data_IF_988072474349
#
_entry.id   IF_988072474349
#
_cell.length_a   1.000
_cell.length_b   1.000
_cell.length_c   1.000
_cell.angle_alpha   90.00
_cell.angle_beta   90.00
_cell.angle_gamma   90.00
#
_symmetry.space_group_name_H-M   'P 1'
#
loop_
_entity.id
_entity.type
_entity.pdbx_description
1 polymer ?
#
# COMPACT_ATOMS: atom_id res chain seq x y z
N UNK A 1 -5.71 2.57 10.20
CA UNK A 1 -4.99 1.56 9.71
C UNK A 1 -3.89 1.08 9.84
N UNK A 2 -3.17 0.07 9.65
CA UNK A 2 -2.30 -0.80 10.15
C UNK A 2 -1.15 -1.00 9.51
N UNK A 3 0.12 -0.37 9.07
CA UNK A 3 1.20 -0.36 8.33
C UNK A 3 1.50 -1.51 7.64
N UNK A 4 1.65 -2.81 8.88
CA UNK A 4 2.10 -4.09 8.31
C UNK A 4 1.17 -5.07 7.71
N UNK A 5 -0.18 -4.56 7.83
CA UNK A 5 -1.08 -5.16 6.66
C UNK A 5 -1.08 -4.69 5.53
N UNK A 6 -0.72 -3.25 5.30
CA UNK A 6 -0.53 -2.92 4.09
C UNK A 6 0.32 -3.52 3.17
N UNK A 7 1.95 -3.78 3.85
CA UNK A 7 2.79 -4.62 3.31
C UNK A 7 2.47 -6.25 3.23
N UNK A 8 1.64 -6.60 3.98
CA UNK A 8 1.05 -7.77 3.63
C UNK A 8 0.66 -8.30 2.88
N UNK A 9 -0.40 -6.86 2.27
CA UNK A 9 -1.20 -7.25 1.13
C UNK A 9 -0.20 -6.97 -0.11
N UNK A 10 0.40 -5.96 -0.06
CA UNK A 10 1.37 -5.59 -1.37
C UNK A 10 2.29 -6.80 -1.71
N UNK A 11 2.95 -7.67 -0.50
CA UNK A 11 3.37 -8.40 -1.15
C UNK A 11 2.64 -9.76 -1.33
N UNK A 12 1.27 -10.40 -0.79
CA UNK A 12 0.22 -11.06 -1.48
C UNK A 12 0.20 -10.79 -3.27
N UNK A 13 -0.14 -9.25 -3.21
CA UNK A 13 -0.58 -8.87 -4.27
C UNK A 13 0.79 -8.35 -5.33
N UNK A 14 1.92 -9.25 -4.91
CA UNK A 14 3.07 -8.45 -5.89
C UNK A 14 3.06 -9.84 -7.07
N UNK A 15 2.48 -8.58 -8.22
CA UNK A 15 2.38 -9.36 -9.38
C UNK A 15 0.96 -9.51 -10.08
N UNK A 16 -0.09 -9.23 -9.12
CA UNK A 16 -1.20 -9.26 -9.57
C UNK A 16 -1.83 -7.59 -9.94
N UNK A 17 -1.53 -7.01 -9.01
CA UNK A 17 -1.41 -5.22 -9.70
C UNK A 17 -1.25 -4.50 -8.45
N UNK A 18 -1.91 -2.98 -8.06
CA UNK A 18 -1.13 -1.79 -7.17
C UNK A 18 -2.42 -2.30 -6.19
N UNK A 19 -2.13 -1.50 -5.18
CA UNK A 19 -3.17 -1.56 -3.82
C UNK A 19 -3.63 0.51 -3.94
N UNK A 20 -4.94 0.28 -4.42
CA UNK A 20 -5.50 1.93 -4.07
C UNK A 20 -6.07 1.85 -2.38
N UNK A 21 -5.97 2.74 -1.87
CA UNK A 21 -6.41 3.33 -1.06
C UNK A 21 -7.44 4.62 -0.96
N UNK A 22 -8.69 4.03 -0.52
CA UNK A 22 -9.91 5.15 -0.56
C UNK A 22 -10.25 5.88 -0.05
N UNK A 23 -10.97 6.92 -0.19
CA UNK A 23 -11.76 7.69 1.18
C UNK A 23 -11.96 7.20 2.38
N UNK A 24 -12.74 6.28 2.62
CA UNK A 24 -13.50 5.34 3.11
C UNK A 24 -12.81 4.38 4.25
N UNK A 25 -11.32 4.73 3.94
CA UNK A 25 -9.72 3.90 4.38
C UNK A 25 -10.19 2.15 3.87
N UNK A 26 -10.55 2.05 3.23
CA UNK A 26 -10.82 0.66 2.05
C UNK A 26 -9.36 0.81 1.71
N UNK A 27 -8.77 -0.40 1.36
CA UNK A 27 -7.56 -0.97 0.28
C UNK A 27 -8.30 -2.12 -0.95
N UNK A 28 -8.31 -1.96 -2.37
CA UNK A 28 -8.47 -2.77 -2.78
C UNK A 28 -7.32 -2.47 -3.98
N UNK A 29 -7.37 -3.71 -4.89
CA UNK A 29 -6.34 -4.15 -6.03
C UNK A 29 -6.84 -3.46 -6.95
N UNK A 30 -6.00 -3.19 -7.62
CA UNK A 30 -6.31 -2.71 -8.81
C UNK A 30 -5.07 -2.59 -10.00
N UNK A 31 -5.88 -2.54 -11.22
CA UNK A 31 -4.63 -3.57 -12.05
C UNK A 31 -3.28 -2.80 -12.27
N UNK A 32 -1.68 -3.67 -13.06
CA UNK A 32 -0.76 -2.67 -13.29
C UNK A 32 -1.07 -1.03 -13.67
N UNK A 33 -2.06 -0.77 -14.84
CA UNK A 33 -1.98 0.21 -15.71
C UNK A 33 -3.58 1.05 -15.21
N UNK A 34 -3.97 0.62 -14.26
CA UNK A 34 -5.01 1.57 -13.77
C UNK A 34 -5.10 3.14 -13.57
N UNK A 35 -5.98 3.26 -14.14
CA UNK A 35 -6.09 5.25 -15.06
C UNK A 35 -6.41 5.87 -13.86
N UNK A 36 -6.55 5.01 -12.50
CA UNK A 36 -6.70 6.07 -11.91
C UNK A 36 -8.20 6.26 -10.72
N UNK A 37 -9.45 5.93 -11.53
CA UNK A 37 -10.44 5.97 -11.31
C UNK A 37 -11.36 4.61 -11.75
N UNK A 38 -12.16 4.48 -10.59
CA UNK A 38 -13.77 3.35 -10.46
C UNK A 38 -14.63 4.13 -10.46
N UNK A 39 -15.30 3.83 -11.56
CA UNK A 39 -16.91 4.25 -10.75
C UNK A 39 -17.28 5.62 -10.74
N UNK A 40 -16.11 6.66 -11.35
CA UNK A 40 -16.20 7.88 -10.82
C UNK A 40 -15.73 8.54 -9.37
N UNK A 41 -14.70 7.82 -8.42
CA UNK A 41 -14.29 7.60 -7.84
C UNK A 41 -12.70 7.80 -7.87
N UNK A 42 -11.81 8.28 -7.10
CA UNK A 42 -10.11 8.18 -7.86
C UNK A 42 -10.02 8.15 -5.70
N UNK A 43 -9.05 6.67 -5.71
CA UNK A 43 -7.89 6.95 -4.72
C UNK A 43 -7.60 7.55 -4.40
N UNK A 44 -7.20 7.66 -2.74
CA UNK A 44 -6.70 9.04 -1.87
C UNK A 44 -4.77 8.65 -2.24
N UNK A 45 -4.02 7.24 -2.66
CA UNK A 45 -2.96 6.77 -2.88
C UNK A 45 -2.95 5.28 -4.09
N UNK A 46 -2.29 5.34 -5.00
CA UNK A 46 -1.78 4.01 -5.39
C UNK A 46 -0.01 3.78 -4.84
N UNK A 47 -0.82 2.53 -3.78
CA UNK A 47 0.63 1.85 -3.60
C UNK A 47 1.07 0.56 -4.75
N UNK A 48 2.44 0.92 -4.77
CA UNK A 48 2.95 0.01 -6.04
C UNK A 48 3.76 -0.75 -5.62
N UNK A 49 3.53 -2.42 -5.53
CA UNK A 49 4.02 -3.47 -5.05
C UNK A 49 6.03 -3.56 -5.82
N UNK A 50 5.79 -3.36 -6.70
CA UNK A 50 7.39 -3.38 -7.49
C UNK A 50 8.22 -2.61 -6.84
N UNK A 51 7.71 -1.52 -6.38
CA UNK A 51 8.56 -0.53 -6.53
C UNK A 51 8.88 -0.27 -4.89
N UNK A 52 8.22 -1.14 -4.30
CA UNK A 52 7.87 -1.24 -2.02
C UNK A 52 8.44 -2.70 -1.67
N UNK A 53 7.97 -3.57 -2.30
CA UNK A 53 8.36 -4.66 -1.79
C UNK A 53 9.00 -6.08 -2.22
N UNK A 54 9.05 -5.96 -3.92
CA UNK A 54 9.90 -6.71 -4.35
C UNK A 54 11.46 -7.06 -4.44
N UNK A 55 12.28 -5.82 -3.36
CA UNK A 55 13.72 -6.04 -2.85
C UNK A 55 13.98 -7.21 -1.90
N UNK A 56 12.92 -7.59 -1.31
CA UNK A 56 13.16 -8.16 -0.48
C UNK A 56 12.94 -9.63 -0.73
N UNK A 57 14.03 -10.52 0.31
CA UNK A 57 13.65 -12.53 -0.06
C UNK A 57 12.45 -12.70 0.29
N UNK A 58 12.07 -11.79 1.79
CA UNK A 58 11.00 -12.64 2.41
C UNK A 58 10.06 -11.28 2.98
N UNK A 59 8.92 -11.51 3.20
CA UNK A 59 8.41 -10.65 3.69
C UNK A 59 8.26 -10.28 5.18
N UNK A 60 8.93 -11.03 6.13
CA UNK A 60 9.54 -10.76 7.21
C UNK A 60 10.55 -9.73 6.83
N UNK A 61 11.42 -9.31 6.09
CA UNK A 61 12.16 -8.49 6.33
C UNK A 61 11.76 -6.99 5.87
N UNK A 62 10.67 -6.91 4.88
CA UNK A 62 9.55 -5.95 4.53
C UNK A 62 8.96 -5.31 6.02
N UNK A 63 8.09 -6.28 6.29
CA UNK A 63 7.17 -6.01 7.80
C UNK A 63 8.18 -5.46 9.08
N UNK A 64 10.00 -5.51 8.82
CA UNK A 64 10.54 -4.78 10.06
C UNK A 64 11.59 -3.82 9.01
N UNK A 65 11.48 -3.20 8.00
CA UNK A 65 11.85 -2.26 7.29
C UNK A 65 11.59 -1.02 7.59
N UNK A 66 12.25 -0.07 8.18
CA UNK A 66 11.57 1.42 8.99
C UNK A 66 11.34 2.08 7.71
N UNK A 67 12.71 1.82 6.77
CA UNK A 67 12.07 2.43 5.42
C UNK A 67 11.32 2.52 4.52
N UNK A 68 10.51 1.59 4.47
CA UNK A 68 9.66 0.86 3.77
C UNK A 68 8.38 1.58 4.40
N UNK A 69 8.33 1.22 5.99
CA UNK A 69 7.39 1.20 6.86
C UNK A 69 6.62 3.15 7.12
N UNK A 70 7.83 3.61 7.24
CA UNK A 70 7.78 5.11 7.04
C UNK A 70 7.47 5.32 5.89
N UNK A 71 7.78 4.92 4.34
CA UNK A 71 7.62 5.49 3.14
C UNK A 71 6.05 5.08 3.23
N UNK A 72 5.48 4.24 3.20
CA UNK A 72 4.02 3.68 3.25
C UNK A 72 3.28 4.93 3.94
N UNK A 73 3.71 4.53 5.42
CA UNK A 73 3.44 5.90 5.84
C UNK A 73 2.91 7.08 6.10
N UNK A 74 3.79 7.88 5.34
CA UNK A 74 3.92 9.32 4.81
C UNK A 74 3.45 9.39 3.89
N UNK A 75 3.30 8.25 2.63
CA UNK A 75 1.92 8.25 1.53
C UNK A 75 0.60 8.16 2.13
N UNK A 76 0.30 7.95 2.79
CA UNK A 76 -0.93 7.44 3.61
C UNK A 76 -1.37 8.62 4.59
N UNK A 77 -0.55 9.65 5.05
CA UNK A 77 -0.93 10.20 5.93
C UNK A 77 -0.85 11.51 4.90
N UNK A 78 -0.12 11.82 3.87
CA UNK A 78 -0.42 13.07 3.25
C UNK A 78 -1.50 12.88 2.27
N UNK A 79 -2.40 11.90 2.51
CA UNK A 79 -3.83 12.15 2.37
C UNK A 79 -4.65 12.11 3.78
N UNK A 80 -3.88 13.18 4.34
CA UNK A 80 -4.99 13.00 5.48
C UNK A 80 -5.79 12.05 6.41
N UNK A 81 -5.56 10.37 6.21
CA UNK A 81 -5.97 9.16 6.73
C UNK A 81 -5.03 8.80 7.80
N UNK A 82 -5.24 8.32 8.93
CA UNK A 82 -4.42 7.87 10.09
C UNK A 82 -4.17 6.72 9.90
N UNK A 83 -2.73 6.12 10.00
CA UNK A 83 -2.33 4.79 10.26
C UNK A 83 -1.44 5.07 11.20
N UNK A 84 -1.34 3.52 11.44
CA UNK A 84 -0.40 3.33 12.70
C UNK A 84 0.29 1.80 12.83
N UNK A 85 1.70 1.78 13.05
CA UNK A 85 2.59 0.58 12.94
C UNK A 85 1.31 -0.45 14.07
N UNK A 86 1.84 -1.79 13.38
CA UNK A 86 1.84 -3.02 14.87
C UNK A 86 2.28 -2.60 15.78
N UNK A 87 1.56 -3.37 17.19
CA UNK A 87 2.86 -3.40 18.24
C UNK A 87 3.75 -4.19 18.18
#
# INVERSE_FOLDING_TARGET
>A
MITQDIVRKLWEEAGNGNLAVWPDETITVVPPDYSGETGGKKPLVILKPIALVNKYDFVEYALKDPGLLSTIEDQVRATGLNITRAP
#
